data_IF_478937453427
#
_entry.id   IF_478937453427
#
_cell.length_a   1.000
_cell.length_b   1.000
_cell.length_c   1.000
_cell.angle_alpha   90.00
_cell.angle_beta   90.00
_cell.angle_gamma   90.00
#
_symmetry.space_group_name_H-M   'P 1'
#
loop_
_entity.id
_entity.type
_entity.pdbx_description
1 polymer ?
#
# COMPACT_ATOMS: atom_id res chain seq x y z
N UNK A 1 1.30 14.12 -12.70
CA UNK A 1 0.80 14.10 -11.54
C UNK A 1 1.54 13.55 -10.98
N UNK A 2 1.96 14.28 -9.13
CA UNK A 2 3.22 13.50 -8.59
C UNK A 2 2.91 12.23 -7.60
N UNK A 3 1.31 11.61 -8.39
CA UNK A 3 1.06 10.66 -7.28
C UNK A 3 0.70 9.37 -7.69
N UNK A 4 1.18 9.32 -9.02
CA UNK A 4 0.99 7.77 -9.51
C UNK A 4 2.42 7.25 -9.03
N UNK A 5 3.21 7.78 -8.40
CA UNK A 5 4.42 6.67 -7.69
C UNK A 5 4.01 6.02 -6.28
N UNK A 6 2.78 6.51 -5.65
CA UNK A 6 2.44 6.04 -4.18
C UNK A 6 1.73 4.92 -4.02
N UNK A 7 0.88 4.76 -5.08
CA UNK A 7 -0.03 3.15 -5.00
C UNK A 7 0.24 2.48 -6.56
N UNK A 8 0.69 1.29 -5.02
CA UNK A 8 0.52 0.07 -6.22
C UNK A 8 0.25 -1.15 -5.85
N UNK A 9 0.17 -2.15 -6.40
CA UNK A 9 -0.13 -3.48 -6.57
C UNK A 9 0.54 -4.52 -7.31
N UNK A 10 0.95 -5.48 -6.01
CA UNK A 10 2.02 -6.43 -6.34
C UNK A 10 1.24 -6.78 -8.16
N UNK A 11 2.41 -7.42 -8.57
CA UNK A 11 1.85 -7.51 -10.24
C UNK A 11 2.14 -9.85 -10.53
N UNK A 12 1.09 -10.10 -10.67
CA UNK A 12 1.15 -11.59 -11.31
C UNK A 12 2.63 -11.65 -11.83
N UNK A 13 3.18 -13.08 -11.55
CA UNK A 13 4.35 -13.46 -12.27
C UNK A 13 3.44 -14.24 -13.06
N UNK A 14 4.34 -13.98 -14.89
CA UNK A 14 3.81 -14.73 -16.19
C UNK A 14 3.98 -16.29 -15.85
N UNK A 15 3.08 -16.70 -16.20
CA UNK A 15 2.91 -18.25 -16.35
C UNK A 15 2.69 -18.98 -14.88
N UNK A 16 2.81 -18.09 -14.06
CA UNK A 16 2.57 -18.72 -12.46
C UNK A 16 1.12 -18.67 -11.53
N UNK A 17 0.41 -18.22 -12.75
CA UNK A 17 -1.15 -18.38 -12.50
C UNK A 17 -1.77 -19.58 -13.00
N UNK A 18 -3.00 -20.13 -11.56
CA UNK A 18 -3.68 -21.29 -11.88
C UNK A 18 -4.59 -20.63 -11.36
N UNK A 19 -5.74 -21.64 -11.17
CA UNK A 19 -7.14 -21.21 -10.86
C UNK A 19 -7.01 -21.62 -9.38
N UNK A 20 -6.46 -22.53 -8.89
CA UNK A 20 -6.08 -22.67 -7.58
C UNK A 20 -4.67 -22.00 -6.80
N UNK A 21 -3.73 -21.48 -7.35
CA UNK A 21 -2.52 -20.55 -7.12
C UNK A 21 -2.49 -19.35 -8.04
N UNK A 22 -2.08 -18.32 -7.05
CA UNK A 22 -1.57 -17.10 -7.88
C UNK A 22 0.19 -16.62 -7.01
N UNK A 23 0.49 -16.51 -8.11
CA UNK A 23 2.18 -16.16 -7.76
C UNK A 23 2.23 -14.86 -8.00
N UNK A 24 2.92 -13.81 -7.07
CA UNK A 24 3.06 -12.60 -6.97
C UNK A 24 4.38 -11.85 -6.87
N UNK A 25 4.68 -10.80 -7.32
CA UNK A 25 6.01 -9.61 -6.62
C UNK A 25 5.56 -9.38 -5.33
N UNK A 26 6.90 -10.07 -4.44
CA UNK A 26 6.42 -9.62 -3.39
C UNK A 26 6.82 -8.33 -2.97
N UNK A 27 5.93 -7.86 -1.64
CA UNK A 27 5.80 -6.53 -1.45
C UNK A 27 6.12 -6.34 0.32
N UNK A 28 6.85 -5.26 0.45
CA UNK A 28 7.73 -4.92 1.81
C UNK A 28 6.49 -3.92 2.60
N UNK A 29 5.83 -4.11 3.59
CA UNK A 29 5.17 -3.39 4.32
C UNK A 29 4.91 -3.73 5.44
N UNK A 30 4.27 -2.59 6.12
CA UNK A 30 3.55 -2.44 7.85
C UNK A 30 1.95 -2.77 7.31
N UNK A 31 1.00 -3.51 7.64
CA UNK A 31 -0.15 -3.40 7.44
C UNK A 31 -1.06 -2.10 8.38
N UNK A 32 -1.69 -1.99 7.17
CA UNK A 32 -2.42 -0.48 7.30
C UNK A 32 -3.48 -0.31 8.63
N UNK A 33 -3.97 -1.58 9.21
CA UNK A 33 -4.65 -1.62 10.46
C UNK A 33 -3.58 -1.71 11.87
N UNK A 34 -2.34 -1.50 11.18
CA UNK A 34 -1.43 -1.05 12.36
C UNK A 34 -1.29 0.04 12.83
N UNK A 35 -1.14 0.62 11.56
CA UNK A 35 -0.68 2.45 11.61
C UNK A 35 -2.43 3.11 12.53
N UNK A 36 -3.75 2.60 11.99
CA UNK A 36 -4.90 2.97 12.73
C UNK A 36 -4.98 2.57 14.14
N UNK A 37 -4.35 1.21 14.91
CA UNK A 37 -5.08 1.44 15.72
C UNK A 37 -3.70 2.01 16.92
N UNK A 38 -2.51 1.89 16.48
CA UNK A 38 -1.48 3.01 16.84
C UNK A 38 -1.73 4.50 17.11
N UNK A 39 -2.99 5.01 15.99
CA UNK A 39 -2.93 6.29 15.93
C UNK A 39 -1.68 6.97 15.48
N UNK A 40 -1.25 6.60 14.42
CA UNK A 40 0.07 6.96 13.53
C UNK A 40 -0.39 8.34 13.54
N UNK A 41 0.61 9.57 13.49
CA UNK A 41 0.85 10.79 13.27
C UNK A 41 0.36 10.62 11.54
N UNK A 42 0.91 9.62 10.79
CA UNK A 42 0.67 9.42 9.31
C UNK A 42 -0.77 9.20 8.82
N UNK A 43 -1.78 9.09 9.72
CA UNK A 43 -3.24 8.52 9.62
C UNK A 43 -3.78 9.69 8.65
N UNK A 44 -3.63 10.80 8.77
CA UNK A 44 -4.01 12.07 7.21
C UNK A 44 -3.31 11.54 6.11
N UNK A 45 -2.15 11.46 6.28
CA UNK A 45 -1.93 11.35 4.72
C UNK A 45 -2.26 9.73 3.88
N UNK A 46 -1.96 8.45 5.05
CA UNK A 46 -2.64 7.02 4.64
C UNK A 46 -3.69 6.88 4.39
N UNK A 47 -4.84 8.23 5.04
CA UNK A 47 -6.07 8.03 4.73
C UNK A 47 -6.71 8.81 3.13
N UNK A 48 -5.44 10.09 2.78
CA UNK A 48 -5.67 10.71 1.73
C UNK A 48 -5.49 9.96 0.27
N UNK A 49 -4.10 9.01 0.52
CA UNK A 49 -4.02 8.12 -0.28
C UNK A 49 -5.03 7.23 -0.45
N UNK A 50 -5.65 6.59 0.45
CA UNK A 50 -6.47 5.54 0.31
C UNK A 50 -7.50 5.84 -0.71
N UNK A 51 -7.99 7.31 -0.05
CA UNK A 51 -9.22 7.79 -0.95
C UNK A 51 -8.96 8.13 -2.34
N UNK A 52 -7.17 8.39 -2.45
CA UNK A 52 -6.87 8.86 -3.91
C UNK A 52 -7.08 7.46 -4.26
N UNK A 53 -6.54 6.41 -3.83
CA UNK A 53 -6.84 5.15 -4.63
C UNK A 53 -8.20 4.75 -4.90
N UNK A 54 -9.18 5.26 -4.35
CA UNK A 54 -10.71 4.10 -4.34
C UNK A 54 -11.44 5.25 -5.37
N UNK A 55 -10.55 6.71 -5.66
CA UNK A 55 -11.36 7.57 -6.88
C UNK A 55 -10.61 7.13 -7.86
N UNK A 56 -9.21 6.98 -8.20
CA UNK A 56 -8.79 5.90 -9.37
C UNK A 56 -9.48 4.76 -9.61
N UNK A 57 -9.90 3.87 -9.06
CA UNK A 57 -10.35 2.62 -9.33
C UNK A 57 -11.59 3.26 -9.48
N UNK A 58 -12.53 3.85 -9.23
CA UNK A 58 -13.86 4.16 -9.36
C UNK A 58 -13.46 5.15 -10.67
N UNK A 59 -12.54 6.19 -11.00
CA UNK A 59 -13.07 7.11 -12.00
C UNK A 59 -12.36 6.92 -13.30
N UNK A 60 -11.01 5.95 -13.31
CA UNK A 60 -10.01 6.30 -13.91
C UNK A 60 -10.24 4.87 -14.54
N UNK A 61 -9.83 3.86 -14.00
CA UNK A 61 -10.04 2.25 -13.69
C UNK A 61 -11.43 1.58 -14.46
N UNK A 62 -11.89 2.09 -14.15
CA UNK A 62 -13.74 1.62 -14.06
C UNK A 62 -13.89 0.57 -13.29
N UNK A 63 -13.79 0.43 -12.41
CA UNK A 63 -13.66 -0.33 -11.57
C UNK A 63 -14.10 -0.53 -9.69
N UNK A 64 -14.74 -1.21 -8.50
CA UNK A 64 -14.67 -1.54 -7.68
C UNK A 64 -13.61 -1.99 -6.97
N UNK A 65 -13.01 -1.60 -6.49
CA UNK A 65 -12.93 -3.23 -4.85
C UNK A 65 -13.79 -2.85 -4.20
N UNK A 66 -14.89 -4.19 -3.84
CA UNK A 66 -15.17 -4.05 -2.95
C UNK A 66 -15.51 -4.35 -1.66
N UNK A 67 -13.85 -4.74 -0.97
CA UNK A 67 -13.45 -4.79 0.05
C UNK A 67 -11.98 -4.53 0.01
N UNK A 68 -11.85 -2.39 0.46
CA UNK A 68 -10.65 -2.01 1.21
C UNK A 68 -10.68 -2.22 2.11
N UNK A 69 -10.61 -3.04 2.90
CA UNK A 69 -10.07 -3.56 4.59
C UNK A 69 -8.67 -3.13 4.75
N UNK A 70 -8.49 -2.49 6.03
CA UNK A 70 -7.52 -2.26 6.07
C UNK A 70 -6.18 -3.99 6.41
N UNK A 71 -6.59 -4.67 6.37
CA UNK A 71 -5.59 -5.90 6.08
C UNK A 71 -5.48 -6.24 4.72
N UNK A 72 -5.95 -5.72 3.69
CA UNK A 72 -5.78 -5.73 2.52
C UNK A 72 -4.77 -5.10 1.38
N UNK A 73 -3.99 -4.00 2.81
CA UNK A 73 -3.40 -2.83 2.76
C UNK A 73 -2.23 -2.83 3.11
N UNK A 74 -1.30 -3.03 2.79
CA UNK A 74 0.15 -2.56 3.30
C UNK A 74 0.48 -0.89 3.13
N UNK A 75 1.24 -0.30 3.88
CA UNK A 75 2.12 0.88 3.79
C UNK A 75 3.79 0.45 3.98
N UNK A 76 4.30 1.82 3.51
CA UNK A 76 5.79 1.94 3.70
C UNK A 76 6.22 3.16 3.72
N UNK A 77 7.40 3.68 4.02
CA UNK A 77 7.95 4.91 4.37
C UNK A 77 9.12 4.72 3.60
N UNK A 78 9.68 5.79 2.39
CA UNK A 78 10.46 5.67 1.89
C UNK A 78 11.17 6.70 1.97
N UNK A 79 12.33 6.51 2.55
CA UNK A 79 12.99 7.84 3.31
C UNK A 79 14.51 8.22 2.06
N UNK A 80 14.23 9.11 1.51
CA UNK A 80 15.75 9.34 0.37
C UNK A 80 16.69 9.13 1.10
N UNK A 81 17.74 7.97 0.17
CA UNK A 81 19.02 7.41 1.47
C UNK A 81 19.64 8.41 1.84
N UNK A 82 19.97 9.17 2.87
CA UNK A 82 21.27 9.32 3.71
C UNK A 82 22.09 8.11 3.81
N UNK A 83 23.11 8.21 3.29
CA UNK A 83 24.52 7.12 2.72
C UNK A 83 25.02 6.90 3.98
N UNK A 84 24.48 6.05 4.66
CA UNK A 84 25.35 5.35 5.49
C UNK A 84 24.91 3.92 5.97
N UNK A 85 25.58 2.85 5.65
CA UNK A 85 26.34 1.75 6.57
C UNK A 85 25.08 0.73 7.00
N UNK A 86 24.54 -0.93 6.38
CA UNK A 86 24.40 -2.06 7.46
C UNK A 86 23.20 -2.15 7.66
N UNK A 87 22.29 -3.56 7.73
CA UNK A 87 21.08 -3.95 8.62
C UNK A 87 21.25 -4.28 9.26
N UNK A 88 20.41 -3.94 10.57
CA UNK A 88 20.01 -4.37 11.61
C UNK A 88 18.97 -4.80 11.75
N UNK A 89 18.45 -5.93 12.89
CA UNK A 89 16.95 -6.79 12.88
C UNK A 89 16.16 -5.67 13.20
N UNK A 90 14.95 -5.82 13.74
CA UNK A 90 13.70 -5.03 13.81
C UNK A 90 13.79 -4.61 15.28
N UNK A 91 13.69 -3.08 15.85
CA UNK A 91 13.94 -2.66 16.99
C UNK A 91 11.71 -2.35 16.82
N UNK A 92 11.44 -2.22 18.03
CA UNK A 92 9.86 -1.78 18.63
C UNK A 92 9.95 -0.17 18.12
N UNK A 93 9.06 0.25 18.24
CA UNK A 93 8.18 1.69 17.44
C UNK A 93 8.38 2.49 18.11
N UNK A 94 9.81 3.04 17.81
CA UNK A 94 10.08 4.69 18.88
C UNK A 94 8.87 5.56 18.00
N UNK A 95 8.43 5.65 19.24
CA UNK A 95 7.61 7.77 19.37
C UNK A 95 8.42 8.55 19.05
N UNK A 96 8.21 9.25 17.71
CA UNK A 96 8.84 11.20 17.65
C UNK A 96 10.18 11.27 16.87
N UNK A 97 10.18 11.27 15.49
CA UNK A 97 11.18 12.17 15.24
C UNK A 97 10.84 12.24 13.36
N UNK A 98 10.44 13.74 13.59
CA UNK A 98 10.31 14.03 11.96
C UNK A 98 10.00 13.27 10.74
N UNK A 99 9.08 13.64 10.04
CA UNK A 99 8.29 13.45 9.11
C UNK A 99 8.82 13.02 7.77
N UNK A 100 9.92 13.07 7.28
CA UNK A 100 10.77 13.17 5.76
C UNK A 100 10.71 12.15 4.75
N UNK A 101 9.76 11.22 4.95
CA UNK A 101 10.04 9.78 4.12
C UNK A 101 8.81 10.08 2.96
N UNK A 102 8.30 9.56 1.98
CA UNK A 102 7.54 9.52 1.26
C UNK A 102 6.24 8.51 1.61
N UNK A 103 4.86 8.47 1.93
CA UNK A 103 4.31 6.99 2.39
C UNK A 103 4.11 6.51 0.69
N UNK A 104 3.92 5.39 0.94
CA UNK A 104 3.45 4.41 -0.53
C UNK A 104 2.20 3.38 0.34
N UNK A 105 1.75 3.43 -0.36
CA UNK A 105 0.32 2.07 -0.37
C UNK A 105 0.49 1.08 -1.34
N UNK A 106 0.07 0.03 -0.77
CA UNK A 106 0.20 -1.57 -1.65
C UNK A 106 -0.81 -1.90 -1.31
N UNK A 107 -1.76 -2.27 -2.50
CA UNK A 107 -3.14 -3.53 -2.05
C UNK A 107 -2.65 -4.70 -2.64
N UNK A 108 -2.67 -5.53 -1.87
CA UNK A 108 -2.43 -6.69 -1.90
C UNK A 108 -3.86 -7.88 -1.90
N UNK A 109 -4.70 -7.29 -1.61
CA UNK A 109 -6.11 -8.07 -2.42
C UNK A 109 -7.11 -7.55 -3.57
N UNK A 110 -7.26 -8.24 -4.23
CA UNK A 110 -8.37 -7.48 -5.67
C UNK A 110 -9.32 -9.03 -5.44
N UNK A 111 -9.76 -9.93 -4.69
CA UNK A 111 -10.28 -11.26 -4.95
C UNK A 111 -12.10 -10.60 -4.71
N UNK A 112 -12.21 -9.52 -4.47
CA UNK A 112 -13.92 -8.93 -4.65
C UNK A 112 -13.45 -7.73 -5.44
N UNK A 113 -13.75 -7.68 -6.90
CA UNK A 113 -13.45 -6.15 -7.94
C UNK A 113 -14.58 -6.44 -8.90
N UNK A 114 -15.09 -5.50 -9.00
CA UNK A 114 -16.15 -5.32 -10.12
C UNK A 114 -16.34 -3.90 -11.68
N UNK A 115 -15.91 -4.76 -12.44
CA UNK A 115 -16.23 -3.70 -13.02
C UNK A 115 -17.48 -2.53 -13.22
N UNK A 116 -17.44 -1.45 -13.63
CA UNK A 116 -18.63 -0.11 -13.58
C UNK A 116 -19.38 -0.57 -14.72
N UNK A 117 -20.78 0.03 -14.98
CA UNK A 117 -20.98 -0.04 -16.20
C UNK A 117 -20.80 1.10 -17.17
N UNK A 118 -20.67 1.24 -18.09
CA UNK A 118 -20.50 1.63 -19.14
C UNK A 118 -21.47 2.73 -19.39
#
# INVERSE_FOLDING_TARGET
MKDEIQIKAPRPVPGFATEGVLIETFVKGDGLGRAIRQKSARNPELCSLGVHAYLLMLLRDNFMHQDLHPGNILYSVDRPATSSSAPTAPKTPEAASGASGVVKLELIDFGIADELPQ
#
